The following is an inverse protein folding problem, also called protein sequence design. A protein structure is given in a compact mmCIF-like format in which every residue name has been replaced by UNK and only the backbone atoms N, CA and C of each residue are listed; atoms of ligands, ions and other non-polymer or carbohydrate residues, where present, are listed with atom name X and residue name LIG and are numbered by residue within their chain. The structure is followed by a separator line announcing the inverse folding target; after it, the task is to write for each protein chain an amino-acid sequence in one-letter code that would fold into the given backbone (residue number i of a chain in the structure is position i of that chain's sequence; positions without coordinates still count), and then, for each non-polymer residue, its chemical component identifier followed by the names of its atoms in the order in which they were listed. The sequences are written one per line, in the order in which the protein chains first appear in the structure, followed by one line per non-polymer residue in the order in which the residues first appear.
data_IF_822316329812
#
_entry.id   IF_822316329812
#
_cell.length_a   1.000
_cell.length_b   1.000
_cell.length_c   1.000
_cell.angle_alpha   90.00
_cell.angle_beta   90.00
_cell.angle_gamma   90.00
#
_symmetry.space_group_name_H-M   'P 1'
#
loop_
_entity.id
_entity.type
_entity.pdbx_description
1 polymer ?
#
# COMPACT_ATOMS: atom_id res chain seq x y z
N UNK A 1 -15.29 2.95 -18.59
CA UNK A 1 -14.35 2.64 -19.35
C UNK A 1 -13.68 1.83 -18.84
N UNK A 2 -12.93 0.91 -19.33
CA UNK A 2 -11.99 0.00 -18.64
C UNK A 2 -10.56 0.43 -18.19
N UNK A 3 -10.81 0.21 -16.96
CA UNK A 3 -9.76 0.76 -16.39
C UNK A 3 -8.37 -0.38 -15.94
N UNK A 4 -7.45 -0.37 -16.70
CA UNK A 4 -6.53 -1.74 -16.00
C UNK A 4 -5.78 -1.21 -14.64
N UNK A 5 -5.96 -1.87 -13.26
CA UNK A 5 -5.82 -1.51 -12.35
C UNK A 5 -3.90 -1.68 -11.99
N UNK A 6 -3.26 -2.82 -12.91
CA UNK A 6 -2.14 -2.78 -12.69
C UNK A 6 -1.19 -1.59 -12.63
N UNK A 7 -1.86 -0.96 -13.56
CA UNK A 7 -0.61 0.48 -13.96
C UNK A 7 -1.23 1.69 -12.62
N UNK A 8 -2.31 1.70 -11.99
CA UNK A 8 -2.26 2.24 -11.07
C UNK A 8 -1.65 1.81 -9.91
N UNK A 9 -1.57 0.43 -9.57
CA UNK A 9 -1.13 0.16 -8.67
C UNK A 9 0.49 0.49 -8.28
N UNK A 10 1.49 0.24 -9.69
CA UNK A 10 2.21 -0.08 -10.26
C UNK A 10 3.38 1.58 -9.62
N UNK A 11 2.07 2.47 -10.40
CA UNK A 11 2.55 3.74 -10.11
C UNK A 11 2.69 4.07 -8.46
N UNK A 12 1.54 3.96 -7.56
CA UNK A 12 1.74 4.08 -6.63
C UNK A 12 2.71 3.99 -5.45
N UNK A 13 3.02 2.16 -6.24
CA UNK A 13 4.31 1.92 -5.27
C UNK A 13 5.64 2.58 -5.63
N UNK A 14 5.91 3.15 -7.11
CA UNK A 14 7.25 3.85 -7.31
C UNK A 14 7.31 4.93 -6.74
N UNK A 15 6.05 5.97 -6.53
CA UNK A 15 5.97 7.32 -5.68
C UNK A 15 5.74 7.32 -4.34
N UNK A 16 5.30 6.20 -3.93
CA UNK A 16 4.92 6.10 -2.13
C UNK A 16 5.99 4.88 -1.89
N UNK A 17 7.55 5.17 -1.52
CA UNK A 17 7.97 4.25 -1.00
C UNK A 17 7.90 3.82 0.26
N UNK A 18 7.07 3.54 1.24
CA UNK A 18 6.33 3.12 1.97
C UNK A 18 5.35 1.84 1.73
N UNK A 19 4.78 1.98 0.88
CA UNK A 19 3.88 0.84 0.20
C UNK A 19 4.78 -0.29 0.13
N UNK A 20 4.19 -1.56 0.55
CA UNK A 20 4.28 -2.90 0.03
C UNK A 20 3.64 -2.93 -1.33
N UNK A 21 2.23 -3.23 -1.12
CA UNK A 21 1.06 -3.72 -2.04
C UNK A 21 0.14 -2.90 -2.14
N UNK A 22 -0.71 -2.56 -3.31
CA UNK A 22 -1.76 -1.77 -3.61
C UNK A 22 -2.75 -3.00 -4.72
N UNK A 23 -4.09 -3.29 -4.10
CA UNK A 23 -5.15 -3.81 -4.38
C UNK A 23 -5.91 -2.64 -5.26
N UNK A 24 -6.53 -2.66 -6.27
CA UNK A 24 -7.09 -1.44 -6.66
C UNK A 24 -8.53 -2.23 -7.02
N UNK A 25 -9.62 -1.51 -6.51
CA UNK A 25 -11.18 -2.54 -6.53
C UNK A 25 -11.78 -1.10 -6.86
N UNK A 26 -12.67 -1.89 -7.79
CA UNK A 26 -13.77 -0.62 -8.74
C UNK A 26 -14.52 -1.66 -10.21
N UNK A 27 -14.97 -2.49 -9.85
CA UNK A 27 -15.44 -3.68 -11.21
C UNK A 27 -17.04 -2.71 -10.72
N UNK A 28 -17.54 -2.47 -11.50
CA UNK A 28 -19.32 -2.74 -11.40
C UNK A 28 -19.66 -1.21 -10.48
N UNK A 29 -18.11 -0.26 -10.18
CA UNK A 29 -18.17 0.78 -9.27
C UNK A 29 -18.38 2.45 -10.18
N UNK A 30 -18.92 3.19 -9.38
CA UNK A 30 -18.52 4.86 -9.65
C UNK A 30 -17.12 5.28 -9.50
N UNK A 31 -16.66 4.96 -8.98
CA UNK A 31 -14.97 5.37 -8.52
C UNK A 31 -14.22 3.84 -8.23
N UNK A 32 -13.27 3.96 -8.27
CA UNK A 32 -11.68 3.04 -7.94
C UNK A 32 -11.49 3.23 -6.38
N UNK A 33 -11.28 2.43 -5.85
CA UNK A 33 -10.91 2.35 -4.22
C UNK A 33 -9.54 1.49 -3.79
N UNK A 34 -8.79 1.68 -2.97
CA UNK A 34 -7.29 0.82 -2.92
C UNK A 34 -7.62 -0.13 -1.39
N UNK A 35 -6.96 -1.17 -1.37
CA UNK A 35 -6.21 -1.70 -0.47
C UNK A 35 -5.12 -1.22 -0.45
N UNK A 36 -4.35 -0.97 0.72
CA UNK A 36 -2.77 -0.51 0.71
C UNK A 36 -2.08 -1.37 2.03
N UNK A 37 -1.07 -1.92 1.63
CA UNK A 37 0.04 -2.82 2.87
C UNK A 37 0.95 -1.39 2.62
N UNK A 38 1.39 -1.69 3.79
CA UNK A 38 2.89 -1.20 4.28
C UNK A 38 4.41 -2.19 3.98
N UNK A 39 5.32 -1.26 3.87
CA UNK A 39 6.46 -2.18 3.90
C UNK A 39 6.72 -3.29 5.61
N UNK A 40 6.62 -3.79 5.73
CA UNK A 40 7.13 -4.72 6.99
C UNK A 40 8.01 -5.84 7.12
N UNK A 41 8.97 -6.03 8.09
CA UNK A 41 9.55 -7.00 8.32
C UNK A 41 8.93 -8.58 8.15
N UNK A 42 9.61 -9.46 7.93
CA UNK A 42 9.33 -10.81 7.12
C UNK A 42 9.84 -11.94 8.32
N UNK A 43 9.19 -12.79 8.78
CA UNK A 43 9.21 -13.46 9.83
C UNK A 43 9.51 -15.09 8.61
N UNK A 44 10.67 -15.22 8.36
CA UNK A 44 11.04 -16.56 7.95
C UNK A 44 11.03 -17.92 8.62
N UNK A 45 10.34 -17.44 9.64
CA UNK A 45 10.47 -18.91 10.99
C UNK A 45 9.76 -20.02 10.12
N UNK A 46 10.50 -21.57 10.64
CA UNK A 46 9.30 -22.24 10.17
C UNK A 46 9.73 -22.58 8.55
N UNK A 47 10.32 -21.85 7.47
CA UNK A 47 9.92 -21.75 6.12
C UNK A 47 8.71 -21.18 5.53
N UNK A 48 8.40 -20.54 6.20
CA UNK A 48 7.05 -19.45 6.39
C UNK A 48 7.20 -18.30 6.13
N UNK A 49 6.93 -17.48 4.33
CA UNK A 49 7.19 -15.99 5.15
C UNK A 49 6.12 -15.28 5.08
N UNK A 50 6.08 -14.95 6.72
CA UNK A 50 4.69 -14.31 7.47
C UNK A 50 5.34 -12.83 7.25
N UNK A 51 4.65 -11.68 7.07
CA UNK A 51 4.54 -10.66 7.51
C UNK A 51 4.47 -9.72 8.76
N UNK A 52 5.10 -9.39 9.22
CA UNK A 52 4.84 -9.27 11.07
C UNK A 52 4.17 -8.00 10.52
N UNK A 53 3.87 -7.02 11.66
CA UNK A 53 3.42 -6.01 12.26
C UNK A 53 4.37 -5.09 11.65
N UNK A 54 6.16 -5.19 12.13
CA UNK A 54 7.03 -4.10 12.02
C UNK A 54 7.35 -3.65 10.92
N UNK A 55 7.09 -2.02 11.19
CA UNK A 55 7.57 -1.65 9.24
C UNK A 55 8.72 -1.69 9.33
N UNK A 56 9.79 -2.25 8.01
CA UNK A 56 11.11 -2.24 7.92
C UNK A 56 12.03 -0.94 7.86
N UNK A 57 13.52 -1.36 8.72
CA UNK A 57 14.10 -0.25 8.68
C UNK A 57 14.39 0.92 7.95
N UNK A 58 14.08 0.73 6.54
CA UNK A 58 14.08 1.52 5.87
C UNK A 58 12.81 2.43 5.16
N UNK A 59 11.77 1.94 5.84
CA UNK A 59 10.49 2.55 6.41
C UNK A 59 11.01 3.98 7.18
N UNK A 60 10.53 3.22 8.43
CA UNK A 60 11.15 3.65 9.70
C UNK A 60 12.13 5.00 9.22
N UNK A 61 13.73 4.70 8.63
CA UNK A 61 14.39 5.94 8.11
C UNK A 61 13.56 6.84 7.21
N UNK A 62 12.81 6.23 6.35
CA UNK A 62 12.35 7.16 5.56
C UNK A 62 11.35 8.32 6.25
N UNK A 63 10.52 7.69 7.47
CA UNK A 63 9.81 8.56 7.99
C UNK A 63 10.49 9.32 8.68
N UNK A 64 11.43 8.72 9.62
CA UNK A 64 11.54 10.00 10.45
C UNK A 64 13.03 11.35 9.50
N UNK A 65 13.28 10.73 8.62
CA UNK A 65 14.13 11.67 7.77
C UNK A 65 13.43 12.78 6.88
N UNK A 66 12.69 11.97 6.06
CA UNK A 66 11.94 12.50 4.95
C UNK A 66 10.87 13.41 5.22
N UNK A 67 10.06 12.96 6.03
CA UNK A 67 8.90 13.44 6.50
C UNK A 67 8.77 14.39 7.85
N UNK A 68 9.62 13.73 8.95
CA UNK A 68 10.05 14.18 10.29
C UNK A 68 8.86 13.47 10.66
N UNK A 69 8.94 12.25 10.89
CA UNK A 69 7.78 11.11 11.70
C UNK A 69 8.44 10.65 12.27
N UNK A 70 8.21 10.55 13.85
CA UNK A 70 9.16 9.19 14.67
C UNK A 70 8.07 9.16 15.86
N UNK A 71 8.68 7.68 16.22
CA UNK A 71 7.80 6.83 17.06
C UNK A 71 6.76 5.62 16.51
N UNK A 72 7.06 5.68 15.06
CA UNK A 72 5.92 4.82 14.22
C UNK A 72 6.71 3.60 13.74
N UNK A 73 6.71 2.53 14.44
CA UNK A 73 7.54 1.58 14.39
C UNK A 73 6.64 0.54 13.55
N UNK A 74 5.23 0.27 14.10
CA UNK A 74 4.54 -0.89 13.55
C UNK A 74 3.45 -0.04 12.61
N UNK A 75 2.59 -1.19 11.47
CA UNK A 75 1.49 -0.85 11.40
C UNK A 75 0.23 -0.32 11.43
N UNK A 76 0.18 -0.96 12.90
CA UNK A 76 -1.10 -0.41 13.68
C UNK A 76 -0.55 1.50 13.94
N UNK A 77 0.88 1.68 14.31
CA UNK A 77 0.99 2.59 14.86
C UNK A 77 0.98 3.70 13.07
N UNK A 78 1.41 3.42 12.45
CA UNK A 78 1.21 3.72 11.23
C UNK A 78 -0.48 4.16 10.87
N UNK A 79 -1.59 3.26 10.92
CA UNK A 79 -2.98 3.10 10.61
C UNK A 79 -3.01 4.50 11.50
N UNK A 80 -3.41 4.46 12.62
CA UNK A 80 -3.68 5.31 13.41
C UNK A 80 -2.64 7.20 13.77
N UNK A 81 -1.75 7.41 13.12
CA UNK A 81 -0.79 8.49 12.67
C UNK A 81 -1.63 9.14 11.58
N UNK A 82 -1.87 10.31 11.87
CA UNK A 82 -2.79 11.50 10.70
C UNK A 82 -1.97 11.86 9.58
N UNK A 83 -0.25 12.15 10.43
CA UNK A 83 0.86 12.63 9.17
C UNK A 83 1.05 11.74 8.21
N UNK A 84 1.03 10.12 8.05
CA UNK A 84 1.06 8.99 7.24
C UNK A 84 0.11 9.08 6.88
N UNK A 85 -1.85 9.24 7.29
CA UNK A 85 -2.62 8.94 6.16
C UNK A 85 -2.70 10.20 5.42
N UNK A 86 -2.06 11.57 6.01
CA UNK A 86 -1.66 12.74 4.65
C UNK A 86 -1.02 12.36 3.58
N UNK A 87 0.35 12.17 4.19
CA UNK A 87 1.39 11.75 3.20
C UNK A 87 0.49 10.76 1.93
N UNK A 88 0.11 9.32 2.35
CA UNK A 88 -0.62 8.57 1.40
C UNK A 88 -1.54 9.16 0.62
N UNK A 89 -2.74 10.15 1.37
CA UNK A 89 -3.51 11.02 0.52
C UNK A 89 -3.11 11.85 -0.29
N UNK A 90 -1.79 12.61 0.10
CA UNK A 90 -1.15 13.40 -1.06
C UNK A 90 -0.29 12.39 -2.30
N UNK A 91 0.13 11.22 -1.93
CA UNK A 91 0.51 10.24 -2.91
C UNK A 91 -0.80 9.74 -3.87
N UNK A 92 -1.78 9.38 -3.23
CA UNK A 92 -3.20 9.45 -4.17
C UNK A 92 -3.44 10.60 -5.35
N UNK A 93 -3.39 11.70 -4.29
CA UNK A 93 -3.57 12.68 -5.36
C UNK A 93 -2.41 13.02 -6.34
N UNK A 94 -1.49 12.94 -6.43
CA UNK A 94 -0.44 12.88 -7.43
C UNK A 94 -0.71 11.88 -8.25
N UNK A 95 -0.93 10.92 -7.64
CA UNK A 95 -0.88 9.51 -8.60
C UNK A 95 -2.80 9.69 -9.78
N UNK A 96 -3.84 10.42 -8.89
CA UNK A 96 -4.70 10.81 -9.78
C UNK A 96 -4.80 11.61 -10.92
N UNK A 97 -3.73 13.01 -10.80
CA UNK A 97 -3.28 13.70 -11.71
C UNK A 97 -2.55 13.59 -13.09
N UNK A 98 -1.60 12.27 -12.24
CA UNK A 98 -1.67 11.82 -14.10
C UNK A 98 -2.04 10.68 -14.94
N UNK A 99 -3.66 10.48 -14.15
CA UNK A 99 -4.19 9.71 -14.95
C UNK A 99 -5.00 9.76 -15.90
N UNK A 100 -4.97 9.66 -17.15
CA UNK A 100 -5.64 9.41 -18.16
C UNK A 100 -7.57 10.19 -17.73
N UNK A 101 -7.84 9.30 -16.73
CA UNK A 101 -9.48 9.94 -16.81
C UNK A 101 -9.87 9.89 -15.62
N UNK A 102 -11.36 10.66 -14.92
CA UNK A 102 -11.64 10.68 -13.74
C UNK A 102 -12.04 9.05 -13.96
N UNK A 103 -12.36 8.95 -14.20
CA UNK A 103 -13.18 7.06 -14.12
C UNK A 103 -11.96 6.01 -13.39
N UNK A 104 -10.45 6.92 -13.49
CA UNK A 104 -9.18 5.83 -12.92
C UNK A 104 -8.70 6.29 -11.44
N UNK A 105 -9.72 7.41 -10.93
CA UNK A 105 -9.38 7.88 -9.83
C UNK A 105 -9.54 7.47 -8.53
N UNK A 106 -8.62 6.98 -7.63
CA UNK A 106 -8.93 6.12 -6.70
C UNK A 106 -9.46 7.57 -5.72
N UNK A 107 -10.76 7.46 -5.20
CA UNK A 107 -11.73 8.12 -4.16
C UNK A 107 -11.74 7.66 -2.83
N UNK A 108 -11.45 6.63 -2.62
CA UNK A 108 -11.09 6.13 -1.07
C UNK A 108 -10.02 4.85 -1.19
N UNK A 109 -9.59 5.12 0.02
CA UNK A 109 -8.45 3.85 0.48
C UNK A 109 -8.08 3.28 1.99
N UNK A 110 -7.61 2.32 1.95
CA UNK A 110 -7.50 1.85 3.32
C UNK A 110 -6.04 0.93 3.29
N UNK A 111 -5.36 1.73 4.84
CA UNK A 111 -4.60 0.32 4.84
C UNK A 111 -4.69 -0.34 5.71
N UNK A 112 -3.87 -1.90 5.41
CA UNK A 112 -4.29 -2.94 6.24
C UNK A 112 -3.45 -3.07 7.00
N UNK A 113 -3.64 -4.14 8.25
CA UNK A 113 -2.88 -3.84 9.33
C UNK A 113 -1.71 -5.23 9.34
N UNK A 114 -1.89 -5.93 7.79
CA UNK A 114 -0.61 -7.31 7.57
C UNK A 114 -0.62 -7.02 6.00
N UNK A 115 0.63 -7.21 5.88
CA UNK A 115 0.68 -7.81 4.45
C UNK A 115 0.68 -8.80 3.52
N UNK A 116 0.21 -8.41 2.26
CA UNK A 116 0.11 -9.78 1.07
C UNK A 116 0.87 -10.28 1.25
N UNK A 117 0.41 -11.86 1.60
CA UNK A 117 1.26 -12.86 1.26
C UNK A 117 1.33 -14.64 0.73
N UNK A 118 1.93 -15.40 0.43
CA UNK A 118 1.61 -16.61 -0.15
C UNK A 118 0.33 -17.45 1.11
N UNK A 119 0.87 -17.39 2.04
CA UNK A 119 0.43 -18.35 3.36
C UNK A 119 -0.82 -18.04 3.58
N UNK A 120 -1.14 -16.37 3.20
CA UNK A 120 -2.47 -15.58 3.78
C UNK A 120 -3.24 -15.86 2.65
N UNK A 121 -2.59 -16.13 1.03
CA UNK A 121 -3.95 -16.59 0.57
C UNK A 121 -4.14 -15.36 -0.67
N UNK A 122 -3.43 -14.63 -0.92
CA UNK A 122 -3.69 -13.06 -1.10
C UNK A 122 -2.47 -12.77 -2.81
N UNK A 123 -1.38 -13.62 -2.34
CA UNK A 123 -0.46 -14.01 -3.67
C UNK A 123 -0.53 -15.08 -3.56
N UNK A 124 -0.18 -15.55 -5.20
CA UNK A 124 0.37 -16.64 -5.62
C UNK A 124 1.55 -16.71 -5.51
N UNK A 125 1.61 -18.44 -5.87
CA UNK A 125 3.45 -18.68 -5.95
C UNK A 125 4.37 -17.74 -6.40
N UNK A 126 3.68 -17.10 -7.70
CA UNK A 126 4.54 -16.43 -8.52
C UNK A 126 4.93 -15.36 -7.85
N UNK A 127 4.14 -14.68 -6.97
CA UNK A 127 4.05 -13.64 -6.37
C UNK A 127 3.38 -12.50 -6.94
N UNK A 128 2.44 -12.88 -7.45
CA UNK A 128 1.32 -11.72 -8.18
C UNK A 128 0.01 -12.20 -7.15
N UNK A 129 -0.96 -11.00 -7.57
CA UNK A 129 -1.59 -10.54 -6.24
C UNK A 129 -3.03 -11.65 -7.01
N UNK A 130 -3.82 -12.14 -6.13
CA UNK A 130 -5.19 -12.76 -6.19
C UNK A 130 -6.39 -12.29 -6.32
N UNK A 131 -7.13 -11.55 -7.52
CA UNK A 131 -8.04 -10.72 -7.11
C UNK A 131 -9.37 -11.67 -7.16
#
# INVERSE_FOLDING_TARGET
ENVAPVLIEDSLKDICPIISNVMVIGDDKKFLSALITLKVEVDNSEGLNTPTKDLTPNVKTFLAKELNIKGVTTTDDAIANEDIQRYIQEKIDENNKISISRAQYIRKYRILPTDFSIEGGELTPTLKLKR
#
